data_IF_495285491969
#
_entry.id   IF_495285491969
#
_cell.length_a   1.000
_cell.length_b   1.000
_cell.length_c   1.000
_cell.angle_alpha   90.00
_cell.angle_beta   90.00
_cell.angle_gamma   90.00
#
_symmetry.space_group_name_H-M   'P 1'
#
loop_
_entity.id
_entity.type
_entity.pdbx_description
1 polymer ?
#
# COMPACT_ATOMS: atom_id res chain seq x y z
N UNK A 1 -49.61 13.89 16.82
CA UNK A 1 -49.51 13.55 17.83
C UNK A 1 -48.41 11.80 17.05
N UNK A 2 -47.57 12.02 16.61
CA UNK A 2 -46.68 10.75 15.91
C UNK A 2 -45.13 11.26 17.08
N UNK A 3 -44.84 10.36 18.07
CA UNK A 3 -43.74 9.93 18.80
C UNK A 3 -43.12 8.66 17.09
N UNK A 4 -42.25 9.48 16.97
CA UNK A 4 -41.13 8.36 16.06
C UNK A 4 -39.80 8.06 17.57
N UNK A 5 -39.78 6.75 17.51
CA UNK A 5 -39.20 6.03 18.79
C UNK A 5 -37.53 5.99 18.01
N UNK A 6 -36.40 7.23 18.56
CA UNK A 6 -35.30 7.48 18.13
C UNK A 6 -34.95 5.82 19.13
N UNK A 7 -35.12 4.65 18.66
CA UNK A 7 -34.11 3.45 19.96
C UNK A 7 -32.81 4.20 19.71
N UNK A 8 -32.32 4.40 20.90
CA UNK A 8 -30.71 4.80 21.23
C UNK A 8 -30.48 3.64 21.49
N UNK A 9 -29.15 3.55 20.01
CA UNK A 9 -28.66 2.21 20.62
C UNK A 9 -27.83 2.31 21.99
N UNK A 10 -27.78 1.99 23.14
CA UNK A 10 -27.30 1.60 24.30
C UNK A 10 -25.73 1.31 24.12
N UNK A 11 -25.04 2.06 24.69
CA UNK A 11 -23.48 1.74 24.25
C UNK A 11 -23.32 0.10 25.07
N UNK A 12 -23.26 -1.14 24.52
CA UNK A 12 -22.86 -2.13 25.08
C UNK A 12 -21.47 -1.90 25.05
N UNK A 13 -21.25 -2.21 26.53
CA UNK A 13 -19.79 -2.34 27.24
C UNK A 13 -18.97 -3.77 26.49
N UNK A 14 -18.53 -3.39 25.22
CA UNK A 14 -17.74 -4.48 24.95
C UNK A 14 -16.03 -4.53 25.80
N UNK A 15 -15.88 -5.79 26.15
CA UNK A 15 -14.49 -6.16 26.56
C UNK A 15 -13.32 -5.97 25.72
N UNK A 16 -12.29 -4.98 26.28
CA UNK A 16 -11.21 -4.63 25.25
C UNK A 16 -10.51 -5.87 24.51
N UNK A 17 -10.51 -7.05 24.87
CA UNK A 17 -10.05 -8.77 24.52
C UNK A 17 -11.14 -8.71 23.24
N UNK A 18 -12.24 -8.69 23.43
CA UNK A 18 -13.37 -9.17 22.53
C UNK A 18 -12.81 -7.77 21.06
N UNK A 19 -12.50 -6.93 21.15
CA UNK A 19 -11.75 -5.99 19.74
C UNK A 19 -10.55 -7.02 19.11
N UNK A 20 -9.34 -7.03 20.22
CA UNK A 20 -8.48 -7.70 19.96
C UNK A 20 -8.77 -9.26 19.36
N UNK A 21 -9.31 -10.25 19.67
CA UNK A 21 -9.76 -11.46 19.25
C UNK A 21 -10.27 -11.22 18.02
N UNK A 22 -10.95 -10.03 17.66
CA UNK A 22 -11.65 -10.10 16.03
C UNK A 22 -10.87 -9.78 15.03
N UNK A 23 -10.02 -8.84 15.91
CA UNK A 23 -8.59 -8.10 14.89
C UNK A 23 -7.86 -9.05 14.36
N UNK A 24 -7.17 -10.47 15.55
CA UNK A 24 -5.92 -11.27 15.32
C UNK A 24 -6.46 -11.62 14.17
N UNK A 25 -7.42 -12.46 13.89
CA UNK A 25 -7.34 -13.46 12.61
C UNK A 25 -9.14 -13.01 12.31
N UNK A 26 -8.80 -11.87 11.13
CA UNK A 26 -10.11 -11.66 10.56
C UNK A 26 -11.13 -12.69 9.86
N UNK A 27 -12.22 -13.02 9.71
CA UNK A 27 -13.07 -13.58 9.00
C UNK A 27 -14.15 -12.90 8.92
N UNK A 28 -15.23 -13.28 8.51
CA UNK A 28 -16.13 -12.63 7.60
C UNK A 28 -17.40 -12.60 8.81
N UNK A 29 -17.39 -13.71 9.70
CA UNK A 29 -18.07 -13.42 11.27
C UNK A 29 -17.38 -12.33 12.22
N UNK A 30 -16.05 -12.60 12.28
CA UNK A 30 -15.56 -11.30 12.97
C UNK A 30 -15.35 -9.74 12.32
N UNK A 31 -15.17 -10.02 11.06
CA UNK A 31 -15.98 -8.64 10.30
C UNK A 31 -17.25 -8.07 10.68
N UNK A 32 -18.48 -9.30 10.47
CA UNK A 32 -19.79 -8.54 10.78
C UNK A 32 -20.12 -8.11 12.31
N UNK A 33 -19.35 -9.03 13.66
CA UNK A 33 -19.46 -8.59 14.76
C UNK A 33 -18.64 -7.18 14.64
N UNK A 34 -17.73 -6.66 14.69
CA UNK A 34 -17.02 -5.36 14.11
C UNK A 34 -17.92 -4.54 13.83
N UNK A 35 -18.61 -4.53 12.98
CA UNK A 35 -19.44 -3.86 12.35
C UNK A 35 -20.44 -3.81 13.30
N UNK A 36 -21.32 -4.71 14.08
CA UNK A 36 -22.50 -4.28 14.23
C UNK A 36 -22.33 -3.56 15.84
N UNK A 37 -21.19 -4.12 16.62
CA UNK A 37 -20.67 -3.23 18.03
C UNK A 37 -19.89 -2.32 18.05
N UNK A 38 -20.00 -1.65 16.32
CA UNK A 38 -18.91 -0.52 16.09
C UNK A 38 -17.93 -0.09 16.90
N UNK A 39 -17.01 -1.37 16.81
CA UNK A 39 -15.59 -1.25 17.75
C UNK A 39 -14.59 -0.34 17.73
N UNK A 40 -14.56 0.03 16.43
CA UNK A 40 -13.93 0.69 16.03
C UNK A 40 -14.66 2.55 16.77
N UNK A 41 -15.45 2.75 16.99
CA UNK A 41 -16.01 4.35 17.58
C UNK A 41 -15.73 4.30 19.08
N UNK A 42 -15.54 2.90 19.91
CA UNK A 42 -14.87 3.05 21.14
C UNK A 42 -13.68 3.37 21.64
N UNK A 43 -14.08 4.49 22.73
CA UNK A 43 -12.57 5.52 22.62
C UNK A 43 -11.59 4.68 23.67
N UNK A 44 -11.82 3.14 24.05
CA UNK A 44 -10.84 2.41 25.08
C UNK A 44 -10.86 1.25 24.76
N UNK A 45 -10.22 0.15 24.51
CA UNK A 45 -8.32 0.74 24.43
C UNK A 45 -8.48 1.85 23.76
N UNK A 46 -7.26 2.26 23.10
CA UNK A 46 -6.80 3.18 22.20
C UNK A 46 -6.65 2.12 20.82
N UNK A 47 -6.84 2.43 19.55
CA UNK A 47 -6.88 1.36 18.18
C UNK A 47 -5.89 1.71 17.50
N UNK A 48 -5.11 2.14 18.31
CA UNK A 48 -3.62 2.83 17.59
C UNK A 48 -2.25 1.05 18.20
N UNK A 49 -2.62 1.31 19.49
CA UNK A 49 -1.87 0.41 20.45
C UNK A 49 -2.23 -1.07 19.93
N UNK A 50 -3.88 -1.47 19.43
CA UNK A 50 -4.19 -2.62 18.86
C UNK A 50 -3.62 -2.78 17.45
N UNK A 51 -3.43 -1.74 16.55
CA UNK A 51 -3.23 -1.99 15.45
C UNK A 51 -2.18 -2.28 14.85
N UNK A 52 -1.07 -1.33 16.28
CA UNK A 52 0.60 -1.56 16.47
C UNK A 52 0.97 -3.23 16.67
N UNK A 53 -0.16 -3.46 16.97
CA UNK A 53 0.61 -5.17 17.76
C UNK A 53 0.22 -6.14 16.76
N UNK A 54 -0.44 -5.85 15.91
CA UNK A 54 -1.27 -7.23 14.62
C UNK A 54 -0.59 -6.63 13.16
N UNK A 55 0.06 -5.52 12.73
CA UNK A 55 0.77 -5.05 11.89
C UNK A 55 1.63 -6.16 11.15
N UNK A 56 2.59 -7.12 12.31
CA UNK A 56 3.20 -8.26 11.48
C UNK A 56 2.15 -9.57 11.31
N UNK A 57 1.49 -9.67 12.13
CA UNK A 57 0.31 -10.59 11.93
C UNK A 57 -0.81 -10.57 10.53
N UNK A 58 -1.23 -9.30 10.51
CA UNK A 58 -1.86 -8.91 9.23
C UNK A 58 -0.56 -9.03 8.07
N UNK A 59 0.67 -8.51 8.12
CA UNK A 59 1.32 -9.03 6.94
C UNK A 59 1.47 -10.39 6.32
N UNK A 60 1.60 -10.93 7.25
CA UNK A 60 1.88 -12.44 6.80
C UNK A 60 0.18 -13.17 6.55
N UNK A 61 -0.69 -12.62 7.27
CA UNK A 61 -2.05 -13.31 6.37
C UNK A 61 -2.30 -12.68 5.19
N UNK A 62 -2.16 -11.27 4.76
CA UNK A 62 -2.11 -10.85 3.63
C UNK A 62 -1.42 -11.10 2.38
N UNK A 63 0.23 -11.63 2.78
CA UNK A 63 1.22 -12.96 1.91
C UNK A 63 0.44 -14.00 2.00
N UNK A 64 -0.37 -14.53 2.79
CA UNK A 64 -1.14 -15.92 3.09
C UNK A 64 -2.65 -15.73 1.92
N UNK A 65 -2.95 -14.28 1.29
CA UNK A 65 -4.52 -14.29 0.29
C UNK A 65 -5.31 -14.32 1.43
N UNK A 66 -5.36 -13.58 3.20
CA UNK A 66 -6.68 -13.76 3.43
C UNK A 66 -7.62 -12.20 2.97
N UNK A 67 -8.37 -12.04 2.02
CA UNK A 67 -9.42 -11.19 1.30
C UNK A 67 -10.14 -10.49 2.50
N UNK A 68 -10.48 -11.27 3.82
CA UNK A 68 -11.27 -10.56 4.60
C UNK A 68 -10.56 -10.03 5.41
N UNK A 69 -9.29 -9.54 4.97
CA UNK A 69 -8.55 -8.53 5.92
C UNK A 69 -8.37 -7.21 5.60
N UNK A 70 -8.04 -7.12 4.02
CA UNK A 70 -8.31 -6.13 3.10
C UNK A 70 -9.68 -5.66 3.22
N UNK A 71 -11.00 -6.15 3.46
CA UNK A 71 -12.29 -5.98 3.42
C UNK A 71 -12.13 -4.92 4.98
N UNK A 72 -11.54 -5.39 6.32
CA UNK A 72 -11.65 -5.27 7.42
C UNK A 72 -10.70 -3.42 7.59
N UNK A 73 -9.43 -3.52 6.49
CA UNK A 73 -8.73 -2.26 6.68
C UNK A 73 -9.31 -1.37 5.78
N UNK A 74 -10.12 -1.68 5.15
CA UNK A 74 -11.33 -0.90 4.08
C UNK A 74 -11.88 -0.17 4.75
N UNK A 75 -12.83 -1.00 5.60
CA UNK A 75 -13.71 -0.90 6.81
C UNK A 75 -13.22 0.59 8.06
N UNK A 76 -12.47 0.24 8.34
CA UNK A 76 -11.30 0.82 9.33
C UNK A 76 -10.80 2.07 8.76
N UNK A 77 -10.11 2.35 7.79
CA UNK A 77 -10.05 3.97 6.81
C UNK A 77 -11.35 4.25 6.42
N UNK A 78 -12.34 3.91 6.23
CA UNK A 78 -13.56 4.59 5.92
C UNK A 78 -14.02 4.96 7.47
N UNK A 79 -13.90 4.34 8.40
CA UNK A 79 -14.79 4.82 9.72
C UNK A 79 -13.99 5.60 10.68
N UNK A 80 -12.71 4.95 10.12
CA UNK A 80 -11.75 6.21 11.09
C UNK A 80 -10.47 7.50 10.63
N UNK A 81 -10.89 7.93 9.53
CA UNK A 81 -10.32 8.62 9.18
C UNK A 81 -9.11 9.66 9.76
N UNK A 82 -10.13 10.47 10.91
CA UNK A 82 -9.20 11.08 11.70
C UNK A 82 -7.31 10.32 12.35
N UNK A 83 -7.95 9.02 12.62
CA UNK A 83 -7.07 8.29 13.33
C UNK A 83 -5.54 8.16 12.30
N UNK A 84 -6.55 7.52 10.89
CA UNK A 84 -5.58 7.33 9.89
C UNK A 84 -4.65 8.63 9.48
N UNK A 85 -5.06 9.89 9.84
CA UNK A 85 -4.26 11.16 8.60
C UNK A 85 -3.50 11.11 10.18
N UNK A 86 -3.62 10.74 11.30
CA UNK A 86 -2.38 11.22 12.16
C UNK A 86 -1.40 10.21 12.43
N UNK A 87 -1.05 8.95 11.68
CA UNK A 87 -0.43 8.00 12.27
C UNK A 87 -0.19 7.50 10.60
N UNK A 88 0.90 8.20 9.88
CA UNK A 88 1.71 8.18 8.88
C UNK A 88 2.19 6.82 8.28
N UNK A 89 2.60 6.18 9.25
CA UNK A 89 3.16 4.79 9.30
C UNK A 89 2.59 3.84 9.17
N UNK A 90 1.28 3.84 10.20
CA UNK A 90 0.09 2.64 10.41
C UNK A 90 -0.82 3.52 9.13
N UNK A 91 -0.91 4.40 8.43
CA UNK A 91 -1.52 4.77 7.30
C UNK A 91 -0.64 3.60 6.13
N UNK A 92 0.34 3.92 5.89
CA UNK A 92 1.65 3.29 4.89
C UNK A 92 1.38 1.66 4.85
N UNK A 93 1.59 1.09 6.04
CA UNK A 93 1.55 -0.34 6.22
C UNK A 93 -0.34 -0.65 5.83
N UNK A 94 -0.96 0.18 6.60
CA UNK A 94 -2.27 -0.55 6.26
C UNK A 94 -2.98 -0.80 4.55
N UNK A 95 -2.28 0.70 3.73
CA UNK A 95 -1.89 0.34 2.55
C UNK A 95 -1.60 -1.24 1.86
N UNK A 96 -0.72 -0.84 2.37
CA UNK A 96 0.69 -2.15 1.49
C UNK A 96 -0.34 -3.33 2.11
N UNK A 97 -1.02 -3.81 3.23
CA UNK A 97 -1.09 -5.20 3.61
C UNK A 97 -2.49 -4.91 2.88
N UNK A 98 -3.49 -4.03 2.46
CA UNK A 98 -4.85 -3.82 2.05
C UNK A 98 -5.06 -4.17 0.53
N UNK A 99 -3.30 -3.84 0.00
CA UNK A 99 -3.28 -4.20 -1.74
C UNK A 99 -2.70 -5.56 -1.67
N UNK A 100 -1.62 -6.25 -0.74
CA UNK A 100 -1.42 -7.12 -0.58
C UNK A 100 -2.32 -8.45 -0.33
N UNK A 101 -3.55 -8.13 0.78
CA UNK A 101 -4.20 -8.85 1.28
C UNK A 101 -5.47 -8.88 -0.06
N UNK A 102 -5.95 -8.15 -0.81
CA UNK A 102 -6.99 -8.00 -1.51
C UNK A 102 -6.27 -8.63 -3.21
N UNK A 103 -5.11 -8.81 -3.07
CA UNK A 103 -4.13 -9.23 -4.51
C UNK A 103 -4.34 -10.59 -4.46
N UNK A 104 -4.66 -11.31 -5.46
CA UNK A 104 -4.90 -13.07 -5.87
C UNK A 104 -3.35 -13.38 -6.12
N UNK A 105 -3.36 -14.81 -5.16
CA UNK A 105 -2.35 -15.14 -5.03
C UNK A 105 -2.10 -15.33 -3.30
N UNK A 106 -0.36 -15.90 -3.15
CA UNK A 106 0.17 -16.13 -2.23
C UNK A 106 1.53 -16.26 -2.50
N UNK A 107 2.68 -15.77 -1.30
CA UNK A 107 3.88 -15.19 -1.49
C UNK A 107 4.53 -17.23 -1.97
N UNK A 108 5.02 -17.05 -2.96
CA UNK A 108 6.08 -18.53 -2.91
C UNK A 108 7.35 -18.55 -2.06
N UNK A 109 7.53 -17.71 -1.33
CA UNK A 109 8.59 -17.26 -0.25
C UNK A 109 8.37 -16.42 0.48
N UNK A 110 9.06 -16.87 1.76
CA UNK A 110 8.67 -16.34 3.41
C UNK A 110 9.31 -14.72 3.29
N UNK A 111 8.59 -13.81 3.70
CA UNK A 111 8.13 -12.69 3.80
C UNK A 111 9.22 -11.80 4.53
N UNK A 112 9.43 -12.96 6.03
CA UNK A 112 10.34 -12.36 7.03
C UNK A 112 11.92 -12.33 6.03
N UNK A 113 12.47 -13.21 5.68
CA UNK A 113 13.35 -13.03 5.02
C UNK A 113 13.81 -11.85 4.06
N UNK A 114 13.20 -11.51 3.28
CA UNK A 114 13.23 -10.22 2.48
C UNK A 114 12.94 -8.62 3.82
N UNK A 115 12.20 -8.68 5.02
CA UNK A 115 12.27 -7.53 5.71
C UNK A 115 13.62 -7.75 6.15
N UNK A 116 14.18 -8.73 7.03
CA UNK A 116 15.92 -9.16 7.23
C UNK A 116 16.44 -8.47 6.58
N UNK A 117 16.95 -8.81 5.23
CA UNK A 117 17.72 -8.55 4.32
C UNK A 117 17.42 -7.63 3.12
N UNK A 118 16.42 -6.27 3.42
CA UNK A 118 15.93 -5.55 2.57
C UNK A 118 16.79 -5.04 1.38
N UNK A 119 17.51 -4.42 2.08
CA UNK A 119 19.11 -3.86 1.15
C UNK A 119 19.72 -4.46 0.30
N UNK A 120 19.37 -5.82 0.41
CA UNK A 120 20.05 -7.09 -0.75
C UNK A 120 19.19 -7.00 -1.25
N UNK A 121 17.50 -7.65 -1.44
CA UNK A 121 17.00 -7.75 -2.12
C UNK A 121 16.44 -5.88 -3.34
N UNK A 122 16.73 -5.33 -2.83
CA UNK A 122 16.51 -3.96 -3.01
C UNK A 122 17.71 -3.66 -4.00
N UNK A 123 19.13 -4.18 -4.13
CA UNK A 123 20.10 -4.53 -5.21
C UNK A 123 19.54 -4.92 -6.54
N UNK A 124 19.60 -3.99 -7.29
CA UNK A 124 19.12 -3.85 -8.94
C UNK A 124 17.39 -4.05 -8.67
N UNK A 125 16.76 -3.87 -8.25
CA UNK A 125 15.12 -3.77 -8.18
C UNK A 125 14.57 -3.00 -8.92
N UNK A 126 15.54 -1.59 -9.24
CA UNK A 126 14.79 -1.05 -10.32
C UNK A 126 14.21 -1.04 -11.32
N UNK A 127 14.85 -2.11 -11.90
CA UNK A 127 14.94 -3.04 -13.31
C UNK A 127 13.26 -3.49 -13.47
N UNK A 128 12.66 -3.61 -12.53
CA UNK A 128 11.29 -3.82 -12.88
C UNK A 128 10.56 -2.94 -12.91
N UNK A 129 11.01 -2.09 -13.16
CA UNK A 129 10.33 -0.54 -13.80
C UNK A 129 10.36 -0.71 -15.70
N UNK A 130 10.91 -1.94 -16.03
CA UNK A 130 11.08 -2.42 -17.23
C UNK A 130 10.42 -3.13 -17.69
N UNK A 131 9.49 -3.65 -16.52
CA UNK A 131 8.39 -4.71 -16.96
C UNK A 131 7.31 -3.97 -17.72
N UNK A 132 6.55 -4.93 -18.78
CA UNK A 132 5.45 -4.09 -18.90
C UNK A 132 4.19 -4.12 -18.29
N UNK A 133 4.32 -5.27 -17.36
CA UNK A 133 3.39 -5.17 -16.50
C UNK A 133 3.02 -3.16 -15.91
N UNK A 134 4.14 -3.10 -15.54
CA UNK A 134 4.26 -1.19 -15.05
C UNK A 134 3.71 -0.14 -16.11
N UNK A 135 3.82 -0.73 -17.59
CA UNK A 135 2.53 0.06 -18.21
C UNK A 135 1.86 0.90 -18.28
N UNK A 136 0.46 -0.22 -17.14
CA UNK A 136 -1.13 0.12 -16.52
C UNK A 136 -0.49 1.79 -15.37
N UNK A 137 0.69 1.97 -15.28
CA UNK A 137 0.95 2.70 -14.89
C UNK A 137 1.30 4.45 -15.40
N UNK A 138 0.09 4.94 -15.91
CA UNK A 138 0.37 6.30 -16.47
C UNK A 138 0.94 7.44 -16.26
N UNK A 139 1.57 8.09 -16.72
CA UNK A 139 2.05 9.92 -16.77
C UNK A 139 1.99 10.32 -18.15
N UNK A 140 0.93 11.35 -18.41
CA UNK A 140 0.75 11.75 -19.88
C UNK A 140 2.52 12.77 -19.93
N UNK A 141 2.69 12.46 -21.31
CA UNK A 141 3.72 13.40 -21.68
C UNK A 141 3.54 14.78 -21.49
N UNK A 142 2.77 15.77 -21.12
CA UNK A 142 2.78 16.38 -20.63
C UNK A 142 3.33 16.68 -18.82
N UNK A 143 3.08 15.58 -18.13
CA UNK A 143 3.54 15.38 -16.90
C UNK A 143 4.62 15.69 -16.86
N UNK A 144 5.17 14.49 -17.95
CA UNK A 144 6.68 14.38 -18.23
C UNK A 144 7.84 15.38 -19.05
N UNK A 145 7.18 16.73 -19.72
CA UNK A 145 7.58 17.10 -20.52
C UNK A 145 8.30 18.51 -19.66
N UNK A 146 8.05 18.70 -18.34
CA UNK A 146 8.68 19.55 -17.69
C UNK A 146 10.44 19.10 -16.92
N UNK A 147 10.38 17.82 -17.28
CA UNK A 147 11.78 16.88 -16.60
C UNK A 147 12.66 16.49 -17.73
N UNK A 148 12.01 16.91 -18.64
CA UNK A 148 13.01 16.34 -20.55
C UNK A 148 14.75 16.88 -20.18
N UNK A 149 14.87 18.14 -19.81
CA UNK A 149 15.93 18.73 -19.61
C UNK A 149 16.83 17.86 -18.95
N UNK A 150 16.05 17.45 -17.42
CA UNK A 150 17.44 16.32 -16.35
C UNK A 150 17.12 15.20 -17.04
N UNK A 151 16.31 14.66 -17.63
CA UNK A 151 15.95 13.19 -17.72
C UNK A 151 16.96 12.89 -19.23
N UNK A 152 17.33 13.83 -20.05
CA UNK A 152 18.17 13.42 -21.38
C UNK A 152 19.45 13.86 -20.64
N UNK A 153 19.96 14.60 -19.51
CA UNK A 153 21.16 14.91 -18.90
C UNK A 153 21.34 13.81 -17.75
N UNK A 154 20.39 13.17 -17.40
CA UNK A 154 20.76 11.89 -16.37
C UNK A 154 21.07 12.87 -14.70
N UNK A 155 20.63 13.89 -15.20
CA UNK A 155 20.60 15.04 -14.13
C UNK A 155 19.39 15.49 -13.15
N UNK A 156 18.92 15.13 -11.94
CA UNK A 156 17.86 15.46 -11.36
C UNK A 156 18.32 16.34 -10.46
N UNK A 157 17.45 17.71 -10.61
CA UNK A 157 17.80 18.78 -9.88
C UNK A 157 17.18 18.36 -8.47
N UNK A 158 17.42 19.16 -6.99
CA UNK A 158 16.34 19.23 -5.86
C UNK A 158 14.79 19.49 -6.42
N UNK A 159 14.16 20.39 -7.34
CA UNK A 159 13.29 20.75 -7.65
C UNK A 159 12.95 19.83 -8.38
N UNK A 160 13.51 19.39 -9.63
CA UNK A 160 13.08 17.61 -9.89
C UNK A 160 12.49 16.49 -9.48
N UNK A 161 13.14 16.38 -8.72
CA UNK A 161 12.85 15.25 -7.42
C UNK A 161 11.85 15.53 -6.85
N UNK A 162 11.10 16.73 -5.67
CA UNK A 162 10.01 17.28 -5.63
C UNK A 162 8.95 17.34 -6.55
N UNK A 163 9.18 17.65 -8.10
CA UNK A 163 8.11 17.48 -8.66
C UNK A 163 7.47 15.99 -9.14
N UNK A 164 8.86 15.21 -9.03
CA UNK A 164 8.63 13.97 -9.29
C UNK A 164 7.87 13.23 -8.25
N UNK A 165 8.29 13.40 -6.77
CA UNK A 165 7.72 12.63 -5.73
C UNK A 165 5.72 13.51 -5.78
N UNK A 166 5.88 14.73 -6.48
CA UNK A 166 4.55 15.09 -6.62
C UNK A 166 3.67 14.53 -7.69
N UNK A 167 4.19 13.86 -9.04
CA UNK A 167 3.30 12.69 -9.91
C UNK A 167 2.73 11.75 -9.15
N UNK A 168 3.61 10.91 -8.11
CA UNK A 168 3.49 9.90 -7.69
C UNK A 168 2.21 10.81 -6.33
N UNK A 169 1.37 10.97 -7.02
CA UNK A 169 -0.29 11.23 -6.29
C UNK A 169 -1.02 9.87 -5.86
N UNK A 170 -2.00 9.20 -4.81
CA UNK A 170 -2.39 8.94 -4.15
C UNK A 170 -2.67 7.43 -4.88
N UNK A 171 -3.50 7.95 -5.97
CA UNK A 171 -4.10 6.26 -6.60
C UNK A 171 -2.71 6.25 -7.52
N UNK A 172 -2.14 6.93 -8.11
CA UNK A 172 -0.42 6.27 -8.62
C UNK A 172 0.45 5.53 -8.16
N UNK A 173 0.39 6.30 -6.56
CA UNK A 173 0.86 4.98 -5.95
C UNK A 173 0.75 3.59 -5.50
N UNK A 174 -0.95 4.09 -5.51
CA UNK A 174 -1.47 2.39 -5.33
C UNK A 174 -1.48 1.48 -5.93
N UNK A 175 -1.38 2.38 -7.72
CA UNK A 175 -1.34 1.38 -8.70
C UNK A 175 -0.44 0.65 -8.50
N UNK A 176 1.09 1.72 -8.42
CA UNK A 176 1.89 0.60 -8.28
C UNK A 176 2.38 -0.16 -7.79
N UNK A 177 2.46 0.36 -5.94
CA UNK A 177 1.72 -1.01 -5.50
C UNK A 177 1.00 -1.87 -5.63
N UNK A 178 -0.54 -1.88 -5.95
CA UNK A 178 -0.88 -3.15 -6.73
C UNK A 178 -0.26 -3.65 -7.70
N UNK A 179 0.66 -3.31 -8.61
CA UNK A 179 0.99 -4.25 -9.60
C UNK A 179 2.48 -4.87 -9.25
N UNK A 180 3.03 -3.76 -8.11
CA UNK A 180 4.22 -4.73 -7.09
C UNK A 180 3.63 -5.84 -6.32
N UNK A 181 2.65 -5.92 -6.23
CA UNK A 181 1.85 -7.08 -5.05
C UNK A 181 1.55 -8.15 -6.05
N UNK A 182 1.31 -7.86 -7.73
CA UNK A 182 0.97 -9.14 -8.87
C UNK A 182 1.79 -9.35 -8.82
N UNK A 183 2.96 -9.12 -9.01
CA UNK A 183 4.20 -9.70 -9.48
C UNK A 183 4.77 -10.45 -7.71
N UNK A 184 4.79 -10.09 -6.94
CA UNK A 184 5.14 -10.41 -5.99
C UNK A 184 4.37 -11.70 -5.39
N UNK A 185 3.08 -11.90 -5.69
CA UNK A 185 1.95 -13.12 -5.98
C UNK A 185 2.07 -14.28 -6.99
N UNK A 186 2.68 -13.54 -8.18
CA UNK A 186 2.03 -14.12 -9.48
C UNK A 186 2.93 -14.32 -10.43
N UNK A 187 4.02 -13.72 -10.63
CA UNK A 187 5.47 -13.91 -11.31
C UNK A 187 5.44 -15.29 -11.28
N UNK A 188 6.23 -15.17 -12.91
CA UNK A 188 6.95 -17.00 -12.74
C UNK A 188 8.33 -16.98 -11.89
N UNK A 189 9.32 -15.84 -11.87
CA UNK A 189 10.34 -16.33 -11.16
C UNK A 189 10.55 -15.55 -9.73
N UNK A 190 11.40 -16.16 -8.67
CA UNK A 190 10.70 -15.60 -7.66
C UNK A 190 11.64 -14.73 -7.51
N UNK A 191 12.70 -15.10 -8.13
CA UNK A 191 13.59 -13.70 -7.56
C UNK A 191 12.99 -12.07 -7.96
N UNK A 192 12.33 -12.25 -9.16
CA UNK A 192 11.59 -11.13 -9.36
C UNK A 192 10.49 -10.65 -8.57
N UNK A 193 9.59 -11.80 -7.69
CA UNK A 193 8.61 -11.57 -6.57
C UNK A 193 9.24 -11.55 -5.39
N UNK A 194 10.72 -11.48 -5.02
CA UNK A 194 11.28 -10.97 -3.57
C UNK A 194 11.29 -9.64 -3.62
N UNK A 195 11.63 -9.15 -5.09
CA UNK A 195 12.61 -8.31 -5.71
C UNK A 195 11.08 -7.25 -5.27
N UNK A 196 9.99 -7.49 -5.91
CA UNK A 196 8.61 -6.41 -6.14
C UNK A 196 8.17 -6.50 -4.66
N UNK A 197 8.13 -7.41 -3.50
CA UNK A 197 7.82 -7.00 -2.52
C UNK A 197 8.83 -6.18 -1.78
N UNK A 198 10.25 -6.44 -1.81
CA UNK A 198 11.37 -5.31 -1.16
C UNK A 198 10.76 -4.01 -1.67
N UNK A 199 10.46 -4.04 -2.71
CA UNK A 199 10.58 -2.49 -3.38
C UNK A 199 8.94 -2.05 -2.45
N UNK A 200 7.53 -2.77 -2.49
CA UNK A 200 6.69 -2.60 -1.46
C UNK A 200 7.20 -1.87 -0.34
N UNK A 201 7.74 -2.51 0.06
CA UNK A 201 8.54 -2.59 1.63
C UNK A 201 9.32 -0.97 1.76
N UNK A 202 10.18 -0.70 0.78
CA UNK A 202 11.05 0.85 0.74
C UNK A 202 9.78 1.98 0.77
N UNK A 203 8.99 1.49 -0.67
CA UNK A 203 8.37 2.22 -0.75
C UNK A 203 6.79 2.67 0.08
N UNK A 204 6.99 2.59 1.56
CA UNK A 204 5.94 2.84 2.49
C UNK A 204 6.11 4.70 2.67
N UNK A 205 7.14 5.41 2.51
CA UNK A 205 7.15 6.80 2.79
C UNK A 205 7.16 7.34 1.27
N UNK A 206 6.02 8.01 1.66
CA UNK A 206 5.94 9.01 -0.19
C UNK A 206 7.11 9.66 0.18
N UNK A 207 8.44 10.54 0.92
CA UNK A 207 9.16 11.36 0.77
C UNK A 207 10.14 10.92 -0.25
N UNK A 208 10.39 9.55 -0.18
CA UNK A 208 11.05 8.85 -0.90
C UNK A 208 11.06 8.93 -1.78
N UNK A 209 9.65 8.44 -2.73
CA UNK A 209 9.53 8.14 -4.39
C UNK A 209 10.06 9.14 -5.43
N UNK A 210 10.24 10.07 -4.84
CA UNK A 210 11.18 11.75 -5.61
C UNK A 210 12.71 10.71 -5.88
N UNK A 211 12.65 10.07 -5.37
CA UNK A 211 14.76 9.63 -4.93
C UNK A 211 14.66 8.41 -5.30
N UNK A 212 13.43 7.59 -5.35
CA UNK A 212 13.62 6.00 -4.91
C UNK A 212 14.16 5.55 -6.66
N UNK A 213 15.31 4.62 -6.71
CA UNK A 213 15.50 4.64 -8.28
C UNK A 213 14.65 3.77 -9.20
N UNK A 214 13.66 2.87 -8.18
CA UNK A 214 12.89 2.13 -9.14
C UNK A 214 12.19 3.44 -9.65
N UNK A 215 11.25 4.74 -9.10
CA UNK A 215 10.30 5.64 -9.27
C UNK A 215 10.92 6.46 -10.36
N UNK A 216 12.18 6.49 -10.10
CA UNK A 216 13.07 7.27 -11.20
C UNK A 216 13.26 6.65 -12.39
N UNK A 217 13.43 5.45 -12.71
CA UNK A 217 13.66 4.61 -14.17
C UNK A 217 12.07 4.49 -14.57
N UNK A 218 11.04 4.39 -13.91
CA UNK A 218 9.66 4.04 -14.23
C UNK A 218 9.26 5.45 -14.96
N UNK A 219 9.78 6.75 -14.57
CA UNK A 219 9.47 8.20 -15.66
C UNK A 219 10.29 8.17 -16.36
N UNK A 220 11.60 7.86 -16.06
CA UNK A 220 12.78 7.77 -17.58
C UNK A 220 12.30 6.60 -18.52
N UNK A 221 11.57 5.57 -18.37
CA UNK A 221 10.82 4.62 -19.40
C UNK A 221 9.79 5.47 -20.02
N UNK A 222 9.04 6.12 -19.77
CA UNK A 222 7.91 6.77 -19.97
C UNK A 222 8.26 8.01 -20.88
N UNK A 223 9.15 8.69 -20.52
CA UNK A 223 10.00 9.70 -21.06
C UNK A 223 10.48 9.03 -22.26
N UNK A 224 11.15 8.02 -22.76
CA UNK A 224 12.12 7.75 -23.36
C UNK A 224 10.40 7.14 -24.83
N UNK A 225 9.95 6.14 -24.00
CA UNK A 225 8.58 6.13 -24.65
C UNK A 225 8.03 7.08 -25.72
N UNK A 226 7.46 8.28 -25.28
CA UNK A 226 7.07 9.29 -26.14
C UNK A 226 8.38 9.65 -26.95
N UNK A 227 9.26 10.02 -26.59
CA UNK A 227 10.73 10.34 -27.51
C UNK A 227 10.85 9.75 -28.46
N UNK A 228 10.39 8.21 -28.75
CA UNK A 228 10.35 7.04 -29.67
C UNK A 228 8.95 7.50 -30.81
N UNK A 229 8.32 7.52 -29.75
CA UNK A 229 6.61 7.65 -30.91
C UNK A 229 6.93 9.11 -31.65
N UNK A 230 7.62 10.01 -30.91
CA UNK A 230 7.60 11.46 -31.70
C UNK A 230 8.26 11.66 -33.09
N UNK A 231 9.17 10.42 -33.24
CA UNK A 231 10.42 10.20 -34.38
C UNK A 231 9.56 9.19 -34.90
N UNK A 232 8.27 8.92 -34.66
CA UNK A 232 7.34 8.17 -36.13
C UNK A 232 6.27 8.60 -37.13
#
# INVERSE_FOLDING_TARGET
>A
MTHRDHKKSTPISVHPELRRNLLTNPTHESLSTIIEYQLFDQPYPPLVDDILCLLPYWEQQACEGNVVLAALIQYLTQRSPHFIKNEPMIQANLLRIRILASTPGIFSFPPYEIQEHLVQFLQTADVLADLPTLEVVSFSSAEITPLASDLTRFRLTPHSRRYIQNLFHAERREAVLSVLAHIAKLYPIISTCRKAYALMLSLDNPDIWGKHPFCLRLIANRFWDYQLDECK
#
